data_IF_164875211617
#
_entry.id   IF_164875211617
#
_cell.length_a   1.000
_cell.length_b   1.000
_cell.length_c   1.000
_cell.angle_alpha   90.00
_cell.angle_beta   90.00
_cell.angle_gamma   90.00
#
_symmetry.space_group_name_H-M   'P 1'
#
loop_
_entity.id
_entity.type
_entity.pdbx_description
1 polymer ?
#
# COMPACT_ATOMS: atom_id res chain seq x y z
N UNK A 1 0.20 4.33 -17.37
CA UNK A 1 -0.93 5.28 -17.46
C UNK A 1 -1.31 5.69 -15.49
N UNK A 2 -1.49 6.98 -15.47
CA UNK A 2 -2.50 7.16 -14.09
C UNK A 2 -3.48 7.61 -14.17
N UNK A 3 -4.49 7.20 -12.78
CA UNK A 3 -5.72 7.63 -13.07
C UNK A 3 -6.03 8.25 -11.16
N UNK A 4 -6.93 8.89 -11.33
CA UNK A 4 -7.28 9.26 -9.99
C UNK A 4 -8.38 8.72 -9.16
N UNK A 5 -8.74 7.30 -9.62
CA UNK A 5 -9.92 6.21 -9.46
C UNK A 5 -9.14 5.16 -8.96
N UNK A 6 -9.46 4.42 -7.66
CA UNK A 6 -8.98 2.93 -7.49
C UNK A 6 -9.01 2.40 -8.74
N UNK A 7 -8.52 1.76 -9.00
CA UNK A 7 -8.59 0.50 -9.57
C UNK A 7 -9.56 -0.76 -9.45
N UNK A 8 -8.67 -1.16 -8.15
CA UNK A 8 -9.21 -2.44 -7.15
C UNK A 8 -10.31 -1.76 -6.00
N UNK A 9 -11.07 -2.70 -5.31
CA UNK A 9 -11.98 -2.64 -4.07
C UNK A 9 -11.42 -2.70 -2.98
N UNK A 10 -11.01 -1.58 -2.16
CA UNK A 10 -10.35 -1.66 -0.98
C UNK A 10 -10.65 -2.53 0.26
N UNK A 11 -11.69 -3.10 0.31
CA UNK A 11 -12.59 -3.71 1.00
C UNK A 11 -12.26 -5.07 0.81
N UNK A 12 -12.16 -5.40 -0.58
CA UNK A 12 -12.30 -7.05 -1.23
C UNK A 12 -10.43 -7.08 -0.78
N UNK A 13 -9.42 -6.04 -1.24
CA UNK A 13 -8.54 -6.56 -0.57
C UNK A 13 -7.79 -6.22 0.70
N UNK A 14 -8.54 -5.94 1.71
CA UNK A 14 -8.18 -6.08 2.78
C UNK A 14 -8.99 -7.48 3.39
N UNK A 15 -9.81 -7.80 2.66
CA UNK A 15 -10.69 -9.74 3.33
C UNK A 15 -9.41 -10.66 2.11
N UNK A 16 -8.72 -10.57 1.44
CA UNK A 16 -7.87 -11.04 0.97
C UNK A 16 -6.58 -12.00 1.31
N UNK A 17 -6.50 -12.96 0.90
CA UNK A 17 -5.00 -14.30 1.44
C UNK A 17 -3.75 -13.49 0.62
N UNK A 18 -3.81 -11.65 1.07
CA UNK A 18 -2.71 -10.92 0.39
C UNK A 18 -1.23 -11.03 0.59
N UNK A 19 -0.52 -10.99 -0.09
CA UNK A 19 1.14 -11.57 0.21
C UNK A 19 1.86 -10.59 0.01
N UNK A 20 2.69 -10.14 0.99
CA UNK A 20 3.67 -9.17 0.89
C UNK A 20 4.80 -9.71 0.69
N UNK A 21 5.69 -8.82 -0.52
CA UNK A 21 6.70 -9.14 -1.15
C UNK A 21 8.03 -9.15 0.13
N UNK A 22 9.35 -9.61 -0.31
CA UNK A 22 10.21 -9.74 0.33
C UNK A 22 10.77 -8.58 0.68
N UNK A 23 10.59 -7.02 -0.57
CA UNK A 23 11.25 -5.81 -0.44
C UNK A 23 9.97 -5.21 0.33
N UNK A 24 9.15 -5.16 0.76
CA UNK A 24 7.98 -4.48 0.83
C UNK A 24 7.69 -5.17 3.04
N UNK A 25 8.29 -6.21 3.30
CA UNK A 25 9.23 -6.66 4.52
C UNK A 25 10.45 -5.90 4.44
N UNK A 26 11.35 -5.91 3.71
CA UNK A 26 13.05 -5.29 4.12
C UNK A 26 12.28 -3.50 4.58
N UNK A 27 11.72 -3.08 3.27
CA UNK A 27 11.18 -1.43 3.71
C UNK A 27 10.59 -1.22 4.68
N UNK A 28 9.40 -1.99 5.58
CA UNK A 28 9.11 -1.96 6.77
C UNK A 28 9.73 -2.39 7.92
N UNK A 29 10.85 -3.08 7.71
CA UNK A 29 11.92 -3.23 8.75
C UNK A 29 12.75 -2.39 8.93
N UNK A 30 12.79 -1.73 8.02
CA UNK A 30 13.67 -0.02 8.07
C UNK A 30 13.07 1.22 8.71
N UNK A 31 12.08 1.01 9.44
CA UNK A 31 11.06 2.01 9.79
C UNK A 31 11.06 1.08 11.41
N UNK A 32 11.08 -0.25 11.72
CA UNK A 32 11.21 -1.27 12.72
C UNK A 32 9.86 -1.87 12.94
N UNK A 33 8.92 -2.10 11.64
CA UNK A 33 8.13 -2.69 11.77
C UNK A 33 7.81 -3.55 11.90
N UNK A 34 7.18 -4.89 11.85
CA UNK A 34 6.85 -6.09 12.07
C UNK A 34 6.29 -6.48 10.76
N UNK A 35 5.93 -7.60 10.17
CA UNK A 35 4.73 -8.03 9.19
C UNK A 35 3.52 -7.87 10.02
N UNK A 36 3.60 -8.28 11.03
CA UNK A 36 2.15 -7.73 11.82
C UNK A 36 1.27 -6.25 11.89
N UNK A 37 2.39 -5.73 11.65
CA UNK A 37 2.42 -4.22 11.73
C UNK A 37 1.91 -3.86 10.28
N UNK A 38 2.29 -4.48 9.29
CA UNK A 38 1.86 -4.12 7.73
C UNK A 38 0.39 -4.69 7.28
N UNK A 39 -0.26 -6.24 8.55
CA UNK A 39 -1.30 -6.25 8.57
C UNK A 39 -2.15 -5.45 8.94
N UNK A 40 -1.56 -4.76 10.29
CA UNK A 40 -2.54 -4.11 11.28
C UNK A 40 -3.08 -2.60 10.26
N UNK A 41 -1.93 -1.74 9.55
CA UNK A 41 -2.14 -0.81 9.00
C UNK A 41 -2.74 -0.76 7.69
N UNK A 42 -2.48 -1.99 7.02
CA UNK A 42 -3.52 -2.44 5.78
C UNK A 42 -5.04 -2.42 6.21
N UNK A 43 -5.33 -3.01 7.38
CA UNK A 43 -6.51 -3.81 7.92
C UNK A 43 -6.94 -1.73 8.28
N UNK A 44 -6.48 -1.28 8.60
CA UNK A 44 -6.75 0.11 8.66
C UNK A 44 -6.71 1.52 7.69
N UNK A 45 -6.93 0.47 6.80
CA UNK A 45 -6.62 1.55 5.15
C UNK A 45 -7.93 1.90 5.01
N UNK A 46 -8.22 3.65 4.27
CA UNK A 46 -9.10 3.88 4.32
C UNK A 46 -9.44 4.31 2.72
N UNK A 47 -10.56 4.65 2.47
CA UNK A 47 -10.28 4.62 0.73
C UNK A 47 -10.01 6.04 0.46
N UNK A 48 -10.46 7.05 1.80
CA UNK A 48 -10.20 8.34 1.50
C UNK A 48 -8.44 8.76 1.33
N UNK A 49 -7.60 8.02 1.94
CA UNK A 49 -5.86 8.15 1.89
C UNK A 49 -5.29 7.48 0.22
N UNK A 50 -6.50 6.77 -0.72
CA UNK A 50 -5.90 6.43 -1.56
C UNK A 50 -5.52 7.93 -2.70
N UNK A 51 -4.17 7.78 -2.74
CA UNK A 51 -3.39 8.62 -3.47
C UNK A 51 -3.72 8.78 -5.54
N UNK A 52 -3.41 7.72 -5.96
CA UNK A 52 -3.36 7.13 -7.32
C UNK A 52 -3.64 5.79 -7.77
N UNK A 53 -3.70 5.44 -8.50
CA UNK A 53 -3.58 4.30 -9.53
C UNK A 53 -2.86 4.47 -10.84
N UNK A 54 -1.87 3.62 -10.90
CA UNK A 54 -0.90 3.34 -12.05
C UNK A 54 -0.70 2.08 -12.75
N UNK A 55 -0.59 2.00 -13.89
CA UNK A 55 0.40 0.56 -14.96
C UNK A 55 1.73 0.82 -14.50
N UNK A 56 2.24 -1.05 -14.00
CA UNK A 56 3.28 -0.96 -14.63
C UNK A 56 4.17 -0.56 -16.09
N UNK A 57 5.59 0.32 -16.00
CA UNK A 57 6.01 0.35 -17.04
C UNK A 57 6.03 -0.18 -18.39
N UNK A 58 5.81 -1.61 -18.43
CA UNK A 58 6.21 -3.04 -19.10
C UNK A 58 4.87 -3.86 -19.28
N UNK A 59 3.80 -3.16 -18.53
CA UNK A 59 2.25 -4.22 -18.53
C UNK A 59 1.85 -3.15 -18.00
N UNK A 60 0.82 -2.92 -19.07
CA UNK A 60 -0.01 -1.21 -18.96
C UNK A 60 -1.54 -2.09 -18.61
N UNK A 61 -1.82 -3.49 -18.09
CA UNK A 61 -2.94 -3.95 -18.00
C UNK A 61 -3.03 -4.21 -16.03
N UNK A 62 -1.64 -4.16 -15.87
CA UNK A 62 -1.37 -4.51 -14.35
C UNK A 62 -1.25 -3.15 -13.54
N UNK A 63 -2.59 -3.20 -13.10
CA UNK A 63 -2.95 -1.53 -12.17
C UNK A 63 -2.47 -1.95 -10.97
N UNK A 64 -1.32 -0.98 -10.07
CA UNK A 64 -1.09 -0.59 -9.04
C UNK A 64 -2.04 0.02 -8.07
N UNK A 65 -2.43 0.18 -7.41
CA UNK A 65 -3.42 1.32 -6.34
C UNK A 65 -2.14 1.73 -5.24
N UNK A 66 -2.28 3.00 -4.98
CA UNK A 66 -1.24 3.47 -4.44
C UNK A 66 -1.94 4.03 -3.25
N UNK A 67 -1.47 4.55 -2.04
CA UNK A 67 -2.04 5.01 -0.70
C UNK A 67 -1.31 5.49 0.31
N UNK A 68 -1.61 6.78 0.77
CA UNK A 68 -1.27 7.26 1.68
C UNK A 68 -1.87 7.16 3.28
N UNK A 69 -1.25 6.19 4.08
CA UNK A 69 -1.81 5.74 4.97
C UNK A 69 -0.96 6.41 6.39
N UNK A 70 -2.09 6.97 7.30
CA UNK A 70 -1.55 7.82 8.52
C UNK A 70 -0.83 6.14 9.36
N UNK A 71 -0.06 6.05 9.97
CA UNK A 71 -0.06 5.23 11.43
C UNK A 71 0.88 5.78 12.58
N UNK A 72 0.10 6.18 13.45
CA UNK A 72 1.13 7.22 14.58
C UNK A 72 1.61 8.20 13.93
N UNK A 73 3.31 9.01 13.89
CA UNK A 73 3.68 9.99 13.64
C UNK A 73 4.03 9.72 12.30
N UNK A 74 3.82 8.42 11.17
CA UNK A 74 4.25 8.03 10.13
C UNK A 74 2.76 8.54 8.96
N UNK A 75 3.28 8.71 7.91
CA UNK A 75 2.76 8.57 7.06
C UNK A 75 3.26 7.45 6.01
N UNK A 76 2.16 6.09 5.93
CA UNK A 76 3.15 5.11 5.17
C UNK A 76 2.68 5.33 3.32
N UNK A 77 3.70 4.96 2.67
CA UNK A 77 3.25 4.63 1.52
C UNK A 77 3.17 3.21 0.94
N UNK A 78 1.68 2.76 0.75
CA UNK A 78 1.58 1.53 0.69
C UNK A 78 0.84 1.36 -1.21
N UNK A 79 1.57 0.28 -1.77
CA UNK A 79 1.51 -0.45 -3.21
C UNK A 79 0.93 -1.30 -3.47
N UNK A 80 0.01 -1.42 -3.90
CA UNK A 80 -0.78 -2.93 -4.16
C UNK A 80 -1.26 -3.60 -5.47
N UNK A 81 -1.84 -4.58 -5.90
CA UNK A 81 -1.71 -5.31 -7.14
C UNK A 81 -3.80 -6.00 -7.28
N UNK A 82 -3.76 -6.34 -8.30
CA UNK A 82 -4.97 -7.13 -8.35
C UNK A 82 -4.62 -8.54 -7.86
N UNK A 83 -3.35 -8.80 -8.04
CA UNK A 83 -3.06 -10.09 -7.79
C UNK A 83 -2.71 -10.66 -5.72
N UNK A 84 -3.36 -9.37 -5.36
CA UNK A 84 -3.74 -9.14 -3.79
C UNK A 84 -1.82 -9.44 -3.31
N UNK A 85 -1.13 -8.61 -3.99
CA UNK A 85 0.23 -8.32 -3.78
C UNK A 85 0.43 -6.90 -3.34
N UNK A 86 1.15 -6.95 -1.76
CA UNK A 86 1.76 -5.24 -1.45
C UNK A 86 3.16 -5.65 -1.86
N UNK A 87 3.14 -4.73 -3.06
CA UNK A 87 4.97 -4.76 -3.90
C UNK A 87 5.44 -2.84 -3.10
N UNK A 88 4.72 -2.38 -2.26
CA UNK A 88 5.71 -1.39 -1.46
C UNK A 88 5.18 -1.03 -0.38
N UNK A 89 5.79 -0.87 0.88
CA UNK A 89 5.59 -0.53 1.99
C UNK A 89 6.68 0.24 2.65
N UNK A 90 6.62 1.49 2.50
CA UNK A 90 7.74 2.59 2.48
C UNK A 90 7.31 3.87 3.61
N UNK A 91 7.98 4.63 4.47
CA UNK A 91 7.67 5.83 5.12
C UNK A 91 7.89 7.13 3.93
N UNK A 92 6.72 7.53 3.78
CA UNK A 92 6.59 8.51 2.81
C UNK A 92 7.02 10.04 3.53
N UNK A 93 6.64 10.17 4.93
CA UNK A 93 6.96 11.27 5.57
C UNK A 93 6.84 11.23 7.48
N UNK A 94 6.99 11.92 7.91
CA UNK A 94 6.78 12.17 8.99
C UNK A 94 4.94 13.19 9.12
N UNK A 95 4.23 13.22 10.05
CA UNK A 95 2.89 13.94 10.27
C UNK A 95 3.79 15.41 10.65
N UNK A 96 3.64 16.61 10.34
CA UNK A 96 4.13 17.66 10.92
C UNK A 96 3.14 17.58 12.31
N UNK A 97 3.62 18.53 13.12
CA UNK A 97 2.86 18.63 14.63
C UNK A 97 2.33 20.35 14.18
#
# INVERSE_FOLDING_TARGET
>A
MEKKKPHHDLEKFKQSDYRVTNTALQTAAEIGYLEADIYRVVAAMKREQFYKSMTAYYDHASWHDVYHVPDGDYIIYIKFTANNCISEFTLLSFKEK
#
